data_IF_489249838103
#
_entry.id   IF_489249838103
#
_cell.length_a   1.000
_cell.length_b   1.000
_cell.length_c   1.000
_cell.angle_alpha   90.00
_cell.angle_beta   90.00
_cell.angle_gamma   90.00
#
_symmetry.space_group_name_H-M   'P 1'
#
loop_
_entity.id
_entity.type
_entity.pdbx_description
1 polymer ?
#
# COMPACT_ATOMS: atom_id res chain seq x y z
N UNK A 1 11.89 41.25 -10.40
CA UNK A 1 12.75 40.30 -11.18
C UNK A 1 11.39 39.31 -10.66
N UNK A 2 10.06 38.63 -11.93
CA UNK A 2 9.25 37.78 -11.37
C UNK A 2 10.05 36.78 -12.11
N UNK A 3 10.34 35.58 -11.17
CA UNK A 3 10.63 34.18 -11.49
C UNK A 3 9.47 33.36 -12.11
N UNK A 4 8.87 33.70 -13.41
CA UNK A 4 7.84 32.84 -14.29
C UNK A 4 8.43 31.28 -13.61
N UNK A 5 7.43 30.46 -13.49
CA UNK A 5 7.02 29.36 -13.15
C UNK A 5 7.47 28.79 -14.36
N UNK A 6 8.38 27.60 -14.62
CA UNK A 6 8.93 27.07 -15.66
C UNK A 6 8.18 26.18 -16.34
N UNK A 7 7.19 26.66 -17.19
CA UNK A 7 6.45 25.89 -18.14
C UNK A 7 7.15 24.77 -19.25
N UNK A 8 7.25 23.67 -18.15
CA UNK A 8 8.12 22.86 -19.28
C UNK A 8 6.92 22.44 -20.31
N UNK A 9 7.16 22.21 -21.86
CA UNK A 9 6.26 22.01 -22.77
C UNK A 9 6.26 20.35 -22.18
N UNK A 10 5.27 19.68 -22.60
CA UNK A 10 4.85 18.67 -22.73
C UNK A 10 4.50 18.01 -23.78
N UNK A 11 5.31 16.93 -24.13
CA UNK A 11 5.64 15.81 -25.57
C UNK A 11 4.35 15.76 -25.92
N UNK A 12 3.74 16.61 -27.14
CA UNK A 12 2.84 16.00 -27.90
C UNK A 12 3.05 14.36 -28.63
N UNK A 13 2.32 13.72 -28.52
CA UNK A 13 2.72 12.22 -28.95
C UNK A 13 3.43 11.38 -28.36
N UNK A 14 2.94 10.02 -28.36
CA UNK A 14 3.25 9.02 -27.24
C UNK A 14 3.10 8.81 -26.00
N UNK A 15 1.17 9.04 -25.18
CA UNK A 15 2.24 8.72 -23.90
C UNK A 15 2.50 6.95 -23.13
N UNK A 16 2.58 6.09 -23.87
CA UNK A 16 3.29 4.80 -23.20
C UNK A 16 4.78 4.34 -23.09
N UNK A 17 5.59 5.41 -23.61
CA UNK A 17 6.95 4.79 -23.78
C UNK A 17 7.99 5.91 -23.32
N UNK A 18 8.57 5.92 -22.14
CA UNK A 18 9.15 6.49 -21.35
C UNK A 18 10.76 5.59 -21.31
N UNK A 19 11.45 6.02 -21.69
CA UNK A 19 12.79 4.69 -21.56
C UNK A 19 13.07 4.46 -20.43
N UNK A 20 12.83 5.22 -19.26
CA UNK A 20 12.61 5.22 -17.97
C UNK A 20 12.07 3.80 -17.01
N UNK A 21 10.93 3.49 -17.74
CA UNK A 21 10.29 1.95 -17.40
C UNK A 21 11.28 0.80 -16.71
N UNK A 22 12.41 0.77 -17.95
CA UNK A 22 13.40 -0.18 -17.60
C UNK A 22 13.61 -0.90 -16.20
N UNK A 23 14.17 0.68 -15.49
CA UNK A 23 14.68 0.61 -14.26
C UNK A 23 13.57 1.00 -13.18
N UNK A 24 12.38 1.89 -13.64
CA UNK A 24 11.58 2.46 -12.46
C UNK A 24 10.04 2.26 -13.21
N UNK A 25 9.90 1.13 -13.69
CA UNK A 25 8.17 1.15 -14.25
C UNK A 25 7.57 0.23 -13.30
N UNK A 26 6.31 0.40 -13.21
CA UNK A 26 5.61 -0.26 -12.62
C UNK A 26 5.24 -1.73 -12.66
N UNK A 27 5.79 -2.96 -12.16
CA UNK A 27 5.45 -4.10 -12.06
C UNK A 27 4.41 -4.19 -12.74
N UNK A 28 3.81 -5.69 -13.12
CA UNK A 28 2.69 -6.29 -13.70
C UNK A 28 1.51 -5.97 -12.40
N UNK A 29 1.61 -6.34 -11.00
CA UNK A 29 1.17 -6.30 -10.14
C UNK A 29 1.04 -4.79 -9.69
N UNK A 30 2.36 -3.87 -9.73
CA UNK A 30 1.70 -2.12 -9.28
C UNK A 30 0.64 -1.99 -10.32
N UNK A 31 0.64 -1.91 -11.61
CA UNK A 31 -0.01 -1.90 -12.88
C UNK A 31 -1.75 -2.08 -12.11
N UNK A 32 -1.66 -3.51 -11.67
CA UNK A 32 -3.22 -3.56 -10.87
C UNK A 32 -3.38 -2.96 -9.85
N UNK A 33 -2.65 -2.67 -9.22
CA UNK A 33 -3.20 -1.04 -8.32
C UNK A 33 -3.78 0.13 -8.77
N UNK A 34 -2.46 0.51 -9.69
CA UNK A 34 -2.43 1.53 -10.42
C UNK A 34 -4.06 2.01 -11.28
N UNK A 35 -4.70 0.57 -12.18
CA UNK A 35 -5.90 0.73 -12.36
C UNK A 35 -7.25 0.91 -11.42
N UNK A 36 -6.82 0.58 -10.04
CA UNK A 36 -8.02 0.53 -9.41
C UNK A 36 -7.62 1.37 -8.42
N UNK A 37 -7.03 2.51 -8.68
CA UNK A 37 -6.91 3.55 -8.00
C UNK A 37 -8.48 4.60 -7.71
N UNK A 38 -8.92 4.57 -8.59
CA UNK A 38 -10.37 5.39 -8.68
C UNK A 38 -11.25 4.55 -7.91
N UNK A 39 -11.03 3.32 -7.67
CA UNK A 39 -12.13 2.53 -7.07
C UNK A 39 -12.13 2.57 -5.29
N UNK A 40 -10.16 2.69 -5.24
CA UNK A 40 -10.25 2.72 -4.05
C UNK A 40 -9.86 3.92 -3.14
N UNK A 41 -9.99 5.29 -3.94
CA UNK A 41 -10.05 6.90 -3.97
C UNK A 41 -11.66 6.92 -3.33
N UNK A 42 -12.40 6.31 -4.21
CA UNK A 42 -14.08 6.12 -3.62
C UNK A 42 -14.28 5.86 -2.46
N UNK A 43 -13.79 4.79 -1.92
CA UNK A 43 -13.95 3.46 -0.82
C UNK A 43 -12.85 4.41 0.65
N UNK A 44 -12.29 5.66 -0.27
CA UNK A 44 -11.40 6.56 1.47
C UNK A 44 -10.35 6.39 1.35
N UNK A 45 -9.20 5.64 0.59
CA UNK A 45 -8.41 4.99 0.47
C UNK A 45 -7.15 6.02 -0.44
N UNK A 46 -5.91 6.61 0.09
CA UNK A 46 -5.41 6.73 -1.24
C UNK A 46 -3.96 6.32 -1.48
N UNK A 47 -3.39 6.01 -2.90
CA UNK A 47 -2.32 5.30 -2.64
C UNK A 47 -1.20 6.07 -3.15
N UNK A 48 -0.22 6.06 -3.06
CA UNK A 48 1.58 6.89 -2.95
C UNK A 48 1.73 7.29 -4.35
N UNK A 49 2.26 8.42 -4.43
CA UNK A 49 2.20 9.62 -5.74
C UNK A 49 2.68 8.63 -7.06
N UNK A 50 3.76 7.56 -7.05
CA UNK A 50 3.99 6.38 -7.54
C UNK A 50 2.71 6.17 -8.49
N UNK A 51 1.79 5.66 -8.14
CA UNK A 51 1.02 5.14 -8.57
C UNK A 51 -1.09 5.86 -9.33
N UNK A 52 -0.30 7.43 -9.56
CA UNK A 52 -0.96 8.42 -9.88
C UNK A 52 -0.39 8.61 -11.26
N UNK A 53 -2.08 8.49 -12.12
CA UNK A 53 -1.50 9.05 -13.56
C UNK A 53 -0.61 10.05 -13.74
N UNK A 54 0.38 10.17 -15.03
CA UNK A 54 1.19 11.15 -15.20
C UNK A 54 2.01 10.89 -14.14
N UNK A 55 2.07 10.25 -13.06
CA UNK A 55 3.41 10.34 -12.21
C UNK A 55 4.98 9.82 -13.26
N UNK A 56 5.69 11.01 -12.79
CA UNK A 56 7.14 10.68 -13.50
C UNK A 56 7.91 10.95 -12.69
N UNK A 57 9.11 9.93 -12.46
CA UNK A 57 10.16 10.19 -11.55
C UNK A 57 10.79 11.12 -12.00
N UNK A 58 11.01 12.66 -10.64
CA UNK A 58 11.72 13.87 -10.88
C UNK A 58 12.64 13.48 -10.61
N UNK A 59 13.64 12.42 -10.68
CA UNK A 59 15.30 12.13 -10.29
C UNK A 59 15.93 12.59 -11.49
N UNK A 60 16.86 13.74 -11.13
CA UNK A 60 17.92 13.65 -12.71
C UNK A 60 18.25 12.41 -13.03
N UNK A 61 18.29 12.50 -13.84
CA UNK A 61 19.21 11.03 -14.54
C UNK A 61 20.16 11.28 -15.19
N UNK A 62 20.72 12.78 -15.08
CA UNK A 62 22.60 13.05 -14.90
C UNK A 62 23.09 13.27 -13.46
N UNK A 63 24.22 12.63 -13.63
CA UNK A 63 25.73 12.81 -12.73
C UNK A 63 25.37 11.93 -11.50
N UNK A 64 25.75 11.16 -11.08
CA UNK A 64 25.80 10.66 -9.80
C UNK A 64 25.67 11.64 -8.52
N UNK A 65 24.40 11.39 -8.31
CA UNK A 65 24.03 11.94 -6.55
C UNK A 65 23.06 11.47 -6.21
N UNK A 66 22.75 10.07 -5.74
CA UNK A 66 22.52 9.38 -4.09
C UNK A 66 21.52 10.44 -4.03
N UNK A 67 20.28 10.31 -4.12
CA UNK A 67 19.03 10.68 -3.75
C UNK A 67 17.18 9.88 -4.04
N UNK A 68 17.59 9.31 -5.20
CA UNK A 68 16.29 8.58 -5.59
C UNK A 68 15.92 7.59 -4.64
N UNK A 69 16.64 6.70 -4.12
CA UNK A 69 16.64 5.41 -3.40
C UNK A 69 15.89 6.17 -1.62
N UNK A 70 15.98 7.64 -1.59
CA UNK A 70 15.51 8.00 -0.36
C UNK A 70 13.92 8.54 -0.41
N UNK A 71 13.10 8.45 -1.38
CA UNK A 71 11.71 8.63 -1.99
C UNK A 71 11.06 7.29 -1.94
N UNK A 72 10.37 8.44 -1.45
CA UNK A 72 9.33 6.80 -0.98
C UNK A 72 8.07 6.35 -2.52
N UNK A 73 8.40 6.80 -3.38
CA UNK A 73 7.66 7.15 -4.55
C UNK A 73 8.79 6.15 -5.42
N UNK A 74 10.09 5.69 -4.86
CA UNK A 74 11.60 5.11 -5.31
C UNK A 74 11.00 3.55 -5.13
N UNK A 75 10.39 3.04 -3.97
CA UNK A 75 10.27 1.86 -3.39
C UNK A 75 9.45 1.00 -4.09
N UNK A 76 9.38 0.02 -5.21
CA UNK A 76 8.36 -0.85 -5.49
C UNK A 76 7.41 -1.46 -4.80
N UNK A 77 5.96 -1.94 -4.82
CA UNK A 77 5.57 -2.87 -3.74
C UNK A 77 5.77 -4.59 -3.60
N UNK A 78 6.84 -4.68 -2.58
CA UNK A 78 7.19 -5.72 -2.27
C UNK A 78 6.59 -6.67 -2.33
N UNK A 79 5.28 -6.86 -2.32
CA UNK A 79 3.84 -7.89 -2.65
C UNK A 79 2.90 -7.65 -3.43
N UNK A 80 2.43 -8.42 -4.05
CA UNK A 80 1.70 -8.23 -5.17
C UNK A 80 0.24 -8.45 -4.71
N UNK A 81 -0.23 -8.22 -3.62
CA UNK A 81 -1.53 -8.67 -3.36
C UNK A 81 -2.08 -8.17 -1.88
N UNK A 82 -0.87 -7.10 -1.81
CA UNK A 82 -0.78 -6.20 -0.60
C UNK A 82 -0.01 -4.72 -0.93
N UNK A 83 -1.11 -3.92 -0.35
CA UNK A 83 -0.45 -2.39 -0.85
C UNK A 83 -0.52 -1.62 0.25
N UNK A 84 0.09 -0.77 0.35
CA UNK A 84 0.04 0.96 1.31
C UNK A 84 -0.56 1.50 0.72
N UNK A 85 -1.46 2.75 1.95
CA UNK A 85 -2.15 3.46 1.40
C UNK A 85 -2.48 4.20 2.57
N UNK A 86 -3.09 5.61 2.21
CA UNK A 86 -3.52 6.40 3.07
C UNK A 86 -5.17 6.48 3.45
N UNK A 87 -5.31 6.37 4.54
CA UNK A 87 -6.40 6.37 5.09
C UNK A 87 -6.93 7.92 5.16
N UNK A 88 -8.25 8.27 4.38
CA UNK A 88 -8.42 9.77 4.02
C UNK A 88 -9.32 10.63 5.16
N UNK A 89 -9.99 9.69 5.80
CA UNK A 89 -10.62 9.88 7.17
C UNK A 89 -9.74 10.87 8.16
N UNK A 90 -8.69 10.10 8.50
CA UNK A 90 -7.78 10.16 9.31
C UNK A 90 -6.09 10.44 9.26
N UNK A 91 -5.49 9.95 7.68
CA UNK A 91 -4.33 10.12 7.52
C UNK A 91 -3.16 9.34 7.89
N UNK A 92 -4.04 8.35 8.54
CA UNK A 92 -3.03 7.14 8.73
C UNK A 92 -2.81 6.16 7.48
N UNK A 93 -1.37 5.17 8.04
CA UNK A 93 -1.03 4.65 7.24
C UNK A 93 -1.34 3.10 7.25
N UNK A 94 -1.99 2.69 6.20
CA UNK A 94 -2.93 1.38 6.11
C UNK A 94 -2.40 0.10 5.15
N UNK A 95 -2.90 -0.62 5.28
CA UNK A 95 -2.38 -2.21 4.73
C UNK A 95 -3.72 -2.71 4.44
N UNK A 96 -3.69 -2.37 2.66
CA UNK A 96 -4.70 -3.16 2.02
C UNK A 96 -4.76 -4.67 1.14
N UNK A 97 -5.19 -5.31 1.62
CA UNK A 97 -5.26 -6.57 1.32
C UNK A 97 -6.27 -7.06 0.10
N UNK A 98 -5.49 -7.66 -0.94
CA UNK A 98 -6.98 -8.05 -2.07
C UNK A 98 -6.84 -9.41 -2.39
N UNK A 99 -7.50 -10.48 -1.76
CA UNK A 99 -7.91 -11.26 -2.32
C UNK A 99 -9.44 -12.02 -2.89
N UNK A 100 -9.25 -13.14 -3.56
CA UNK A 100 -10.20 -13.87 -4.40
C UNK A 100 -11.34 -14.09 -3.22
N UNK A 101 -12.52 -13.70 -3.52
CA UNK A 101 -13.48 -13.73 -2.25
C UNK A 101 -14.02 -14.95 -2.15
N UNK A 102 -13.50 -15.85 -3.08
CA UNK A 102 -14.22 -17.46 -2.71
C UNK A 102 -13.08 -18.30 -1.66
N UNK A 103 -11.81 -17.67 -2.00
CA UNK A 103 -10.56 -17.97 -0.74
C UNK A 103 -10.23 -17.21 0.83
N UNK A 104 -11.00 -16.22 0.86
CA UNK A 104 -11.12 -15.23 2.01
C UNK A 104 -12.02 -15.65 2.81
N UNK A 105 -13.20 -16.37 2.72
CA UNK A 105 -13.84 -16.45 3.97
C UNK A 105 -13.44 -16.58 4.87
N UNK A 106 -12.86 -18.20 5.52
CA UNK A 106 -12.29 -18.45 6.41
C UNK A 106 -10.86 -17.32 6.98
N UNK A 107 -10.70 -16.26 6.24
CA UNK A 107 -9.29 -15.43 6.79
C UNK A 107 -10.31 -14.02 7.71
N UNK A 108 -11.08 -13.87 6.84
CA UNK A 108 -12.33 -12.84 6.60
C UNK A 108 -12.67 -13.25 8.25
N UNK A 109 -13.18 -14.42 8.09
CA UNK A 109 -14.08 -14.63 9.75
C UNK A 109 -12.85 -14.69 10.50
N UNK A 110 -12.09 -15.25 10.79
CA UNK A 110 -11.36 -15.15 11.79
C UNK A 110 -10.88 -13.69 12.27
N UNK A 111 -10.29 -13.04 11.35
CA UNK A 111 -10.05 -11.09 11.53
C UNK A 111 -11.27 -10.98 12.13
N UNK A 112 -12.41 -10.95 11.40
CA UNK A 112 -13.41 -10.18 11.98
C UNK A 112 -13.80 -10.54 13.65
N UNK A 113 -13.64 -11.94 14.01
CA UNK A 113 -13.99 -12.48 15.53
C UNK A 113 -12.75 -11.66 16.38
N UNK A 114 -11.50 -11.84 16.08
CA UNK A 114 -10.37 -11.23 16.47
C UNK A 114 -10.43 -9.96 16.54
N UNK A 115 -11.33 -9.24 15.68
CA UNK A 115 -11.48 -7.74 16.16
C UNK A 115 -12.93 -6.97 16.47
N UNK A 116 -13.50 -7.76 17.02
CA UNK A 116 -14.64 -7.84 17.88
C UNK A 116 -14.32 -7.36 19.30
N UNK A 117 -14.85 -6.38 19.39
CA UNK A 117 -14.45 -4.77 20.45
C UNK A 117 -14.17 -5.79 22.16
N UNK A 118 -14.67 -7.20 22.24
CA UNK A 118 -15.02 -8.10 23.63
C UNK A 118 -12.87 -8.58 23.18
N UNK A 119 -12.97 -9.40 22.27
CA UNK A 119 -11.83 -10.00 21.95
C UNK A 119 -10.21 -9.01 21.56
N UNK A 120 -10.64 -7.33 20.53
CA UNK A 120 -9.60 -6.24 20.86
C UNK A 120 -9.46 -5.79 22.36
N UNK A 121 -9.35 -5.99 23.05
CA UNK A 121 -9.49 -5.58 23.98
C UNK A 121 -8.95 -6.75 25.19
N UNK A 122 -8.73 -7.80 24.79
CA UNK A 122 -8.47 -8.51 25.70
C UNK A 122 -7.20 -8.61 25.41
N UNK A 123 -5.85 -9.14 26.85
CA UNK A 123 -4.46 -8.36 27.04
C UNK A 123 -3.45 -9.80 26.11
N UNK A 124 -4.66 -10.74 25.77
CA UNK A 124 -3.77 -11.95 25.01
C UNK A 124 -3.95 -11.72 23.85
N UNK A 125 -4.98 -10.82 23.09
CA UNK A 125 -4.87 -10.68 21.77
C UNK A 125 -4.20 -9.70 20.96
N UNK A 126 -3.60 -9.74 20.63
CA UNK A 126 -2.08 -9.48 19.65
C UNK A 126 -2.34 -9.44 17.95
N UNK A 127 -3.26 -9.74 17.79
CA UNK A 127 -3.77 -9.65 16.47
C UNK A 127 -4.27 -8.53 15.57
N UNK A 128 -3.31 -8.01 14.17
CA UNK A 128 -4.07 -6.98 13.84
C UNK A 128 -5.84 -6.40 13.83
N UNK A 129 -5.97 -5.72 13.87
CA UNK A 129 -7.55 -5.33 13.73
C UNK A 129 -7.81 -5.23 12.61
N UNK A 130 -8.73 -5.78 12.00
CA UNK A 130 -9.57 -5.35 11.22
C UNK A 130 -10.20 -4.04 10.96
N UNK A 131 -9.76 -3.12 9.87
CA UNK A 131 -10.36 -1.91 10.29
C UNK A 131 -11.56 -1.64 9.77
N UNK A 132 -11.29 -2.23 7.92
CA UNK A 132 -12.88 -1.83 7.33
C UNK A 132 -12.37 -3.38 6.39
N UNK A 133 -13.58 -3.52 5.46
CA UNK A 133 -14.01 -4.61 4.16
C UNK A 133 -14.93 -4.15 3.23
N UNK A 134 -14.29 -3.87 2.32
CA UNK A 134 -15.08 -3.37 1.15
C UNK A 134 -14.35 -4.92 -0.02
N UNK A 135 -15.37 -4.63 -1.15
CA UNK A 135 -15.33 -5.91 -2.33
C UNK A 135 -15.70 -4.91 -3.73
N UNK A 136 -15.02 -5.73 -4.83
CA UNK A 136 -15.75 -5.08 -6.02
C UNK A 136 -17.34 -5.02 -6.72
N UNK A 137 -17.78 -3.82 -7.05
CA UNK A 137 -18.41 -3.51 -7.05
C UNK A 137 -19.30 -4.52 -7.98
N UNK A 138 -18.99 -5.26 -8.64
CA UNK A 138 -19.48 -6.24 -9.66
C UNK A 138 -20.16 -7.87 -9.04
N UNK A 139 -21.08 -7.97 -8.46
CA UNK A 139 -21.52 -8.43 -7.55
C UNK A 139 -22.12 -10.28 -8.42
N UNK A 140 -21.69 -10.50 -9.41
CA UNK A 140 -21.84 -11.26 -10.75
C UNK A 140 -20.57 -12.15 -10.99
N UNK A 141 -19.51 -10.93 -10.89
CA UNK A 141 -18.17 -11.73 -10.70
C UNK A 141 -17.53 -13.06 -10.39
N UNK A 142 -17.57 -14.05 -10.44
CA UNK A 142 -16.99 -15.55 -9.89
C UNK A 142 -15.27 -15.03 -9.70
N UNK A 143 -14.82 -14.01 -10.11
CA UNK A 143 -13.20 -13.35 -9.90
C UNK A 143 -13.43 -12.40 -8.57
N UNK A 144 -14.49 -12.02 -8.14
CA UNK A 144 -14.76 -10.56 -7.12
C UNK A 144 -14.08 -10.69 -6.14
N UNK A 145 -13.52 -9.32 -5.99
CA UNK A 145 -11.68 -9.47 -5.19
C UNK A 145 -12.27 -8.79 -3.84
N UNK A 146 -12.10 -9.03 -2.80
CA UNK A 146 -12.53 -8.62 -1.45
C UNK A 146 -11.01 -7.96 -0.92
N UNK A 147 -11.16 -6.80 -0.63
CA UNK A 147 -10.48 -5.85 0.19
C UNK A 147 -10.51 -5.55 1.76
N UNK A 148 -9.17 -6.19 2.44
CA UNK A 148 -9.71 -6.16 3.48
C UNK A 148 -8.29 -4.49 3.86
N UNK A 149 -8.40 -4.04 5.12
CA UNK A 149 -7.73 -3.25 5.76
C UNK A 149 -7.28 -3.05 7.09
N UNK A 150 -6.26 -3.21 7.25
CA UNK A 150 -5.44 -3.34 8.48
C UNK A 150 -4.79 -2.52 9.01
N UNK A 151 -3.69 -1.93 9.81
CA UNK A 151 -2.79 -1.17 10.27
C UNK A 151 -1.50 -1.33 9.27
N UNK A 152 -0.73 -0.76 8.86
CA UNK A 152 0.29 -0.74 8.75
C UNK A 152 1.24 -1.33 8.98
N UNK A 153 1.98 -2.63 9.49
CA UNK A 153 3.10 -2.63 10.79
C UNK A 153 4.28 -3.10 10.05
N UNK A 154 5.52 -2.53 10.91
CA UNK A 154 6.72 -2.86 10.84
C UNK A 154 7.03 -4.25 10.91
N UNK A 155 8.10 -4.37 9.69
CA UNK A 155 8.79 -5.83 10.22
C UNK A 155 9.46 -5.85 11.52
N UNK A 156 9.43 -6.56 11.89
CA UNK A 156 10.05 -6.93 13.25
C UNK A 156 12.05 -6.79 13.52
N UNK A 157 12.39 -7.04 12.48
CA UNK A 157 13.79 -6.70 12.04
C UNK A 157 14.63 -5.46 12.38
N UNK A 158 13.08 -4.51 12.07
CA UNK A 158 13.24 -3.15 12.39
C UNK A 158 13.96 -2.52 13.16
N UNK A 159 13.30 -3.10 14.69
CA UNK A 159 13.29 -3.03 15.54
C UNK A 159 14.13 -3.80 16.90
N UNK A 160 15.25 -2.96 16.95
CA UNK A 160 16.30 -4.00 17.88
C UNK A 160 15.58 -3.94 19.50
N UNK A 161 16.06 -5.47 19.39
CA UNK A 161 15.46 -5.66 21.26
C UNK A 161 16.56 -4.59 21.94
N UNK A 162 16.02 -3.76 22.44
CA UNK A 162 16.79 -3.20 23.45
C UNK A 162 17.47 -3.88 25.01
N UNK A 163 16.50 -4.92 25.12
CA UNK A 163 16.95 -5.36 26.32
C UNK A 163 16.58 -7.22 26.16
N UNK A 164 17.05 -7.81 27.01
CA UNK A 164 16.28 -9.79 26.87
C UNK A 164 15.11 -9.41 27.26
N UNK A 165 14.04 -9.13 27.76
CA UNK A 165 12.63 -9.03 28.49
C UNK A 165 11.95 -8.65 27.27
N UNK A 166 12.77 -7.78 25.93
CA UNK A 166 11.43 -7.37 25.03
C UNK A 166 12.05 -9.02 24.22
N UNK A 167 12.94 -9.31 23.59
CA UNK A 167 13.15 -10.51 23.15
C UNK A 167 12.26 -11.90 23.65
N UNK A 168 12.09 -11.74 25.11
CA UNK A 168 11.33 -12.98 25.96
C UNK A 168 9.92 -12.45 25.71
N UNK A 169 9.71 -11.43 26.18
CA UNK A 169 8.06 -10.83 25.43
C UNK A 169 7.72 -10.83 24.26
N UNK A 170 8.27 -10.63 23.49
CA UNK A 170 8.80 -11.56 21.65
C UNK A 170 8.33 -12.99 21.60
N UNK A 171 9.32 -13.32 22.30
CA UNK A 171 8.90 -15.25 21.80
C UNK A 171 7.44 -15.67 22.94
N UNK A 172 7.25 -14.89 23.29
CA UNK A 172 6.24 -15.42 24.51
C UNK A 172 5.12 -15.10 24.09
N UNK A 173 4.73 -14.14 22.72
CA UNK A 173 3.38 -13.71 22.19
C UNK A 173 2.95 -15.14 21.27
N UNK A 174 3.28 -16.38 20.90
CA UNK A 174 2.75 -17.71 20.55
C UNK A 174 2.15 -18.29 21.74
#
# INVERSE_FOLDING_TARGET
MSKDPETFPMPADDLTFNPSYELYGLRPSEEFWRDRMPFLRAAGYSLRRRYQPHWFSKWPMQGHDMESIHQEDSWPNPTDMVIDADRREDASLVAIICRSSGSVENELAILRFLSDEKLRRHPDNHCAPLLDVFHDPEAANPQRLTFLVTPWLYEFEQWPFETVNNALDFVHQT
#
